data_IF_384634197995
#
_entry.id   IF_384634197995
#
_cell.length_a   1.000
_cell.length_b   1.000
_cell.length_c   1.000
_cell.angle_alpha   90.00
_cell.angle_beta   90.00
_cell.angle_gamma   90.00
#
_symmetry.space_group_name_H-M   'P 1'
#
loop_
_entity.id
_entity.type
_entity.pdbx_description
1 polymer ?
#
# COMPACT_ATOMS: atom_id res chain seq x y z
N UNK A 1 17.69 -20.43 9.50
CA UNK A 1 17.71 -21.82 10.17
C UNK A 1 18.77 -22.48 9.33
N UNK A 2 19.65 -22.88 10.51
CA UNK A 2 20.20 -24.03 10.01
C UNK A 2 19.88 -25.07 9.43
N UNK A 3 20.60 -26.11 8.56
CA UNK A 3 19.64 -27.45 7.59
C UNK A 3 19.60 -28.62 8.49
N UNK A 4 20.18 -28.87 10.07
CA UNK A 4 19.93 -29.71 10.45
C UNK A 4 18.42 -28.93 11.79
N UNK A 5 18.06 -27.72 11.55
CA UNK A 5 16.97 -26.96 12.31
C UNK A 5 17.34 -26.48 13.61
N UNK A 6 18.69 -27.02 14.32
CA UNK A 6 18.94 -26.47 15.62
C UNK A 6 19.04 -25.18 16.18
N UNK A 7 19.63 -24.01 14.94
CA UNK A 7 19.76 -22.89 15.26
C UNK A 7 19.20 -22.27 13.99
N UNK A 8 18.37 -21.15 14.92
CA UNK A 8 17.50 -19.84 13.92
C UNK A 8 18.14 -18.91 14.77
N UNK A 9 18.72 -18.12 13.54
CA UNK A 9 19.12 -16.48 13.46
C UNK A 9 18.48 -15.78 12.98
N UNK A 10 18.17 -14.97 13.25
CA UNK A 10 17.45 -13.63 12.37
C UNK A 10 18.77 -12.81 11.74
N UNK A 11 18.26 -12.93 10.49
CA UNK A 11 19.40 -11.71 9.46
C UNK A 11 18.71 -10.62 9.25
N UNK A 12 17.64 -10.03 9.65
CA UNK A 12 17.23 -8.68 10.00
C UNK A 12 16.84 -8.18 11.33
N UNK A 13 17.13 -7.19 11.40
CA UNK A 13 16.48 -6.29 12.82
C UNK A 13 15.96 -4.98 12.35
N UNK A 14 14.66 -4.61 13.27
CA UNK A 14 13.92 -3.86 12.98
C UNK A 14 12.33 -3.59 12.81
N UNK A 15 11.70 -2.82 13.20
CA UNK A 15 10.52 -2.92 13.74
C UNK A 15 9.67 -2.58 11.77
N UNK A 16 9.56 -3.58 11.08
CA UNK A 16 9.09 -3.93 9.93
C UNK A 16 8.52 -5.03 9.55
N UNK A 17 8.03 -5.44 8.34
CA UNK A 17 7.42 -6.98 7.84
C UNK A 17 8.45 -6.93 6.82
N UNK A 18 8.80 -8.25 7.03
CA UNK A 18 9.00 -9.32 5.26
C UNK A 18 7.88 -9.98 4.60
N UNK A 19 7.53 -8.74 3.71
CA UNK A 19 6.61 -8.98 3.25
C UNK A 19 6.63 -10.20 1.74
N UNK A 20 7.39 -9.89 1.22
CA UNK A 20 8.05 -11.03 0.21
C UNK A 20 9.33 -11.22 -0.14
N UNK A 21 9.76 -12.27 0.02
CA UNK A 21 10.98 -12.64 -0.91
C UNK A 21 11.14 -12.37 -2.31
N UNK A 22 12.31 -12.21 -2.72
CA UNK A 22 12.51 -11.84 -4.18
C UNK A 22 13.28 -12.93 -4.43
N UNK A 23 14.33 -13.23 -3.98
CA UNK A 23 15.26 -13.97 -4.17
C UNK A 23 16.32 -13.67 -3.58
N UNK A 24 17.42 -15.22 -3.76
CA UNK A 24 19.23 -15.04 -3.03
C UNK A 24 19.79 -14.95 -3.95
N UNK A 25 21.11 -14.22 -3.53
CA UNK A 25 22.24 -14.07 -4.57
C UNK A 25 23.47 -14.89 -3.29
N UNK A 26 23.66 -16.42 -3.87
CA UNK A 26 24.00 -17.24 -2.57
C UNK A 26 25.65 -17.16 -2.79
N UNK A 27 26.24 -16.38 -3.90
CA UNK A 27 27.75 -16.41 -4.26
C UNK A 27 28.15 -14.97 -3.61
N UNK A 28 26.98 -14.16 -3.43
CA UNK A 28 27.60 -12.77 -2.91
C UNK A 28 26.82 -12.66 -1.72
N UNK A 29 26.31 -13.73 -0.84
CA UNK A 29 25.72 -13.82 0.44
C UNK A 29 24.65 -12.61 0.55
N UNK A 30 23.35 -12.57 -0.38
CA UNK A 30 22.38 -11.32 -0.10
C UNK A 30 20.97 -12.15 -0.32
N UNK A 31 19.87 -12.05 0.53
CA UNK A 31 18.89 -11.90 0.30
C UNK A 31 18.29 -10.35 -0.41
N UNK A 32 16.73 -10.82 -1.27
CA UNK A 32 16.17 -9.32 -1.59
C UNK A 32 14.66 -10.07 -0.95
N UNK A 33 14.45 -8.63 -0.62
CA UNK A 33 12.81 -8.92 -0.26
C UNK A 33 12.31 -7.53 -0.38
N UNK A 34 11.01 -7.87 -0.18
CA UNK A 34 9.68 -6.46 0.10
C UNK A 34 9.49 -6.22 1.16
N UNK A 35 10.08 -4.96 1.62
CA UNK A 35 9.65 -4.72 2.74
C UNK A 35 8.90 -2.85 2.78
N UNK A 36 8.33 -2.19 3.71
CA UNK A 36 8.13 -0.67 3.45
C UNK A 36 7.60 0.05 5.30
N UNK A 37 9.32 -0.60 5.40
CA UNK A 37 9.38 0.28 7.10
C UNK A 37 8.60 1.82 7.87
N UNK A 38 8.99 2.62 6.28
CA UNK A 38 8.95 4.14 6.24
C UNK A 38 6.95 4.69 5.69
N UNK A 39 6.80 3.81 5.11
CA UNK A 39 5.34 3.96 4.87
C UNK A 39 4.51 2.50 4.31
N UNK A 40 3.17 2.15 5.26
CA UNK A 40 2.79 1.31 4.97
C UNK A 40 1.52 0.95 3.67
N UNK A 41 2.13 1.96 3.43
CA UNK A 41 0.70 2.13 2.02
C UNK A 41 1.82 1.81 0.47
N UNK A 42 2.92 1.54 0.77
CA UNK A 42 4.12 1.47 -0.17
C UNK A 42 4.61 -0.37 -0.12
N UNK A 43 5.96 -0.35 -1.00
CA UNK A 43 6.32 -1.32 -1.15
C UNK A 43 7.31 -1.12 -1.83
N UNK A 44 8.87 -1.45 -1.24
CA UNK A 44 9.99 -1.29 -1.65
C UNK A 44 10.90 -2.87 -1.58
N UNK A 45 11.98 -2.63 -2.66
CA UNK A 45 13.22 -3.29 -2.42
C UNK A 45 14.18 -3.21 -1.38
N UNK A 46 14.50 -4.15 -0.56
CA UNK A 46 15.78 -4.52 0.29
C UNK A 46 16.59 -5.46 0.08
N UNK A 47 17.76 -5.25 0.37
CA UNK A 47 18.40 -5.97 0.59
C UNK A 47 18.86 -6.21 2.12
N UNK A 48 19.36 -7.73 2.17
CA UNK A 48 20.04 -7.88 3.64
C UNK A 48 21.34 -9.18 3.79
N UNK A 49 22.50 -8.98 4.13
CA UNK A 49 23.63 -10.25 4.09
C UNK A 49 22.33 -11.55 4.62
N UNK A 50 23.12 -12.62 4.00
CA UNK A 50 22.59 -14.06 4.62
C UNK A 50 23.50 -14.23 6.06
N UNK A 51 25.04 -13.66 5.44
CA UNK A 51 25.79 -14.01 7.24
C UNK A 51 26.25 -12.66 7.32
N UNK A 52 26.60 -12.95 8.90
CA UNK A 52 27.01 -11.49 9.31
C UNK A 52 26.17 -10.54 9.77
N UNK A 53 26.47 -9.16 10.21
CA UNK A 53 25.66 -8.37 10.78
C UNK A 53 24.69 -7.85 9.66
N UNK A 54 23.42 -7.85 9.37
CA UNK A 54 22.70 -7.70 8.44
C UNK A 54 21.91 -6.26 8.40
N UNK A 55 22.93 -5.84 7.65
CA UNK A 55 22.70 -4.21 6.78
C UNK A 55 21.35 -4.19 5.85
N UNK A 56 20.45 -3.76 6.22
CA UNK A 56 19.41 -3.72 5.52
C UNK A 56 19.30 -2.55 5.06
N UNK A 57 19.52 -3.06 3.45
CA UNK A 57 19.52 -1.71 2.41
C UNK A 57 18.83 -1.48 1.55
N UNK A 58 17.76 -0.62 1.65
CA UNK A 58 17.03 -0.44 0.05
C UNK A 58 17.63 -0.26 -1.12
N UNK A 59 16.98 -0.74 -2.25
CA UNK A 59 17.67 -0.84 -3.78
C UNK A 59 16.59 -0.54 -4.53
N UNK A 60 15.08 0.27 -4.39
CA UNK A 60 14.33 0.28 -5.27
C UNK A 60 14.67 2.05 -5.01
N UNK A 61 14.49 2.69 -6.28
CA UNK A 61 14.61 4.33 -6.51
C UNK A 61 14.00 5.07 -5.14
N UNK A 62 14.44 5.82 -4.39
CA UNK A 62 13.69 6.80 -3.24
C UNK A 62 13.20 7.66 -4.42
N UNK A 63 13.06 8.33 -5.50
CA UNK A 63 12.31 8.77 -6.43
C UNK A 63 10.95 8.41 -6.68
N UNK A 64 10.96 7.32 -6.32
CA UNK A 64 9.78 6.69 -7.01
C UNK A 64 9.34 5.52 -5.80
N UNK A 65 8.28 6.50 -5.07
CA UNK A 65 7.26 6.45 -4.52
C UNK A 65 6.15 5.33 -5.07
N UNK A 66 5.89 4.30 -4.35
CA UNK A 66 4.83 3.35 -4.73
C UNK A 66 4.98 1.73 -3.98
N UNK A 67 4.34 1.24 -5.30
CA UNK A 67 4.83 -0.26 -5.12
C UNK A 67 5.70 -0.72 -6.61
N UNK A 68 6.29 -1.35 -5.85
CA UNK A 68 7.86 -2.19 -6.36
C UNK A 68 7.40 -3.39 -6.51
N UNK A 69 7.38 -4.27 -7.67
CA UNK A 69 7.31 -5.67 -7.76
C UNK A 69 8.25 -6.44 -8.26
N UNK A 70 9.48 -7.14 -8.41
CA UNK A 70 10.44 -8.08 -8.97
C UNK A 70 9.81 -9.58 -9.41
N UNK A 71 10.64 -9.77 -10.29
CA UNK A 71 10.73 -11.32 -11.10
C UNK A 71 12.55 -11.47 -11.26
N UNK A 72 13.06 -11.92 -10.11
CA UNK A 72 14.24 -12.14 -10.31
C UNK A 72 14.77 -13.18 -11.21
N UNK A 73 15.88 -13.03 -11.87
CA UNK A 73 16.56 -14.20 -12.72
C UNK A 73 16.77 -15.28 -11.67
N UNK A 74 16.94 -16.74 -12.31
CA UNK A 74 17.87 -17.62 -11.18
C UNK A 74 19.18 -17.54 -11.16
N UNK A 75 19.97 -16.18 -12.24
CA UNK A 75 21.58 -16.09 -11.82
C UNK A 75 21.68 -14.66 -11.01
N UNK A 76 20.80 -14.13 -10.81
CA UNK A 76 20.44 -13.10 -9.04
C UNK A 76 21.33 -11.62 -10.05
N UNK A 77 21.58 -11.59 -11.43
CA UNK A 77 22.06 -10.55 -12.06
C UNK A 77 20.67 -9.82 -12.32
N UNK A 78 19.58 -9.87 -12.92
CA UNK A 78 18.22 -9.52 -13.61
C UNK A 78 16.89 -9.41 -13.33
N UNK A 79 16.27 -8.31 -13.33
CA UNK A 79 14.57 -8.70 -12.69
C UNK A 79 13.54 -8.16 -13.04
N UNK A 80 12.89 -8.66 -14.18
CA UNK A 80 11.88 -7.66 -14.21
C UNK A 80 11.18 -7.40 -13.54
N UNK A 81 11.81 -6.04 -13.26
CA UNK A 81 10.69 -4.71 -11.93
C UNK A 81 9.48 -4.29 -13.17
N UNK A 82 8.29 -3.78 -12.03
CA UNK A 82 7.18 -3.42 -12.50
C UNK A 82 7.07 -1.90 -11.02
N UNK A 83 6.55 -1.36 -11.61
CA UNK A 83 6.73 0.09 -10.84
C UNK A 83 5.13 0.49 -11.06
N UNK A 84 4.45 1.13 -10.10
CA UNK A 84 3.31 1.99 -10.47
C UNK A 84 3.13 2.59 -8.55
N UNK A 85 1.99 3.61 -8.76
CA UNK A 85 1.16 4.38 -7.81
C UNK A 85 0.36 4.71 -8.11
N UNK A 86 -0.57 5.03 -7.37
CA UNK A 86 -2.29 5.69 -7.35
C UNK A 86 -2.05 7.07 -8.81
N UNK A 87 -1.27 7.60 -9.49
CA UNK A 87 -0.88 8.45 -10.58
C UNK A 87 -0.37 7.70 -11.20
N UNK A 88 0.40 6.87 -11.52
CA UNK A 88 1.20 5.94 -12.61
C UNK A 88 0.68 4.60 -13.30
N UNK A 89 0.22 4.43 -14.36
CA UNK A 89 0.47 2.90 -14.33
C UNK A 89 1.61 2.34 -14.70
N UNK A 90 1.43 0.70 -14.22
CA UNK A 90 2.73 0.22 -14.23
C UNK A 90 3.96 0.08 -15.75
N UNK A 91 4.53 0.07 -14.89
CA UNK A 91 6.32 0.94 -15.92
C UNK A 91 6.81 -0.66 -15.72
N UNK A 92 7.24 -1.12 -16.90
CA UNK A 92 7.62 -2.40 -16.27
C UNK A 92 9.52 -2.42 -17.07
N UNK A 93 10.52 -2.59 -16.61
CA UNK A 93 11.85 -2.80 -17.22
C UNK A 93 11.93 -4.12 -16.32
N UNK A 94 13.46 -3.97 -17.44
CA UNK A 94 14.43 -5.21 -16.72
C UNK A 94 15.62 -3.91 -16.27
N UNK A 95 16.19 -4.84 -15.32
CA UNK A 95 16.77 -4.04 -13.87
C UNK A 95 18.24 -4.51 -13.60
N UNK A 96 19.25 -4.70 -13.89
CA UNK A 96 20.57 -4.65 -13.00
C UNK A 96 20.34 -4.98 -11.39
N UNK A 97 21.26 -6.13 -10.65
CA UNK A 97 21.20 -6.30 -9.51
C UNK A 97 22.50 -6.24 -9.23
N UNK A 98 22.61 -5.77 -8.28
CA UNK A 98 22.31 -5.31 -7.38
C UNK A 98 21.97 -3.08 -7.48
N UNK A 99 22.08 -3.21 -8.41
CA UNK A 99 22.70 -1.70 -8.59
C UNK A 99 21.49 -1.03 -8.79
N UNK A 100 20.20 -1.73 -9.17
CA UNK A 100 18.95 -1.23 -9.73
C UNK A 100 19.05 -0.51 -11.05
N UNK A 101 19.83 -0.83 -11.92
CA UNK A 101 19.89 -0.04 -13.22
C UNK A 101 19.12 -0.24 -14.01
N UNK A 102 17.79 0.40 -14.85
CA UNK A 102 17.38 -0.07 -15.96
C UNK A 102 18.33 -0.29 -17.49
N UNK A 103 18.16 -1.68 -17.69
CA UNK A 103 18.86 -1.59 -18.78
C UNK A 103 18.24 -1.97 -19.99
N UNK A 104 16.56 -2.26 -19.72
CA UNK A 104 15.63 -1.71 -20.83
C UNK A 104 14.16 -1.79 -20.33
N UNK A 105 13.52 -1.21 -21.14
CA UNK A 105 12.33 -0.42 -20.91
C UNK A 105 11.26 -1.29 -21.59
N UNK A 106 10.44 -2.09 -21.04
CA UNK A 106 9.36 -3.21 -21.50
C UNK A 106 8.32 -2.16 -21.51
N UNK A 107 7.77 -1.52 -20.87
CA UNK A 107 6.17 -0.61 -21.40
C UNK A 107 6.73 0.29 -20.36
N UNK A 108 6.34 1.59 -20.29
CA UNK A 108 5.65 2.70 -19.72
C UNK A 108 4.17 3.19 -19.38
N UNK A 109 3.54 2.37 -20.60
CA UNK A 109 2.21 2.28 -20.92
C UNK A 109 1.32 3.84 -20.83
N UNK A 110 2.39 4.89 -21.41
CA UNK A 110 2.60 5.72 -21.73
C UNK A 110 0.92 6.47 -22.28
N UNK A 111 0.33 5.81 -23.20
CA UNK A 111 -0.83 5.86 -23.75
C UNK A 111 -1.76 5.58 -22.84
N UNK A 112 -1.39 4.99 -21.97
CA UNK A 112 -3.03 4.27 -20.85
C UNK A 112 -3.01 5.74 -19.79
N UNK A 113 -1.83 6.28 -19.60
CA UNK A 113 -1.58 7.29 -18.32
C UNK A 113 -2.53 8.21 -18.96
N UNK A 114 -2.38 8.55 -20.60
CA UNK A 114 -2.62 9.68 -21.35
C UNK A 114 -4.06 9.63 -21.51
N UNK A 115 -4.83 8.62 -22.05
CA UNK A 115 -5.79 8.32 -21.87
C UNK A 115 -6.80 8.44 -20.30
N UNK A 116 -6.03 7.53 -19.50
CA UNK A 116 -6.57 7.98 -18.56
C UNK A 116 -6.99 9.71 -17.55
N UNK A 117 -5.56 10.55 -17.88
CA UNK A 117 -5.59 11.78 -17.60
C UNK A 117 -6.34 12.37 -18.64
N UNK A 118 -7.08 11.82 -19.78
CA UNK A 118 -8.39 12.72 -20.08
C UNK A 118 -9.41 12.76 -19.97
N UNK A 119 -9.63 11.44 -18.91
CA UNK A 119 -10.96 11.49 -17.91
C UNK A 119 -11.36 12.49 -17.44
N UNK A 120 -10.64 13.34 -16.59
CA UNK A 120 -10.36 14.26 -15.96
C UNK A 120 -10.27 13.69 -14.34
N UNK A 121 -10.47 12.78 -13.82
CA UNK A 121 -10.30 11.71 -12.59
C UNK A 121 -9.89 12.61 -11.62
N UNK A 122 -10.77 12.02 -10.47
CA UNK A 122 -10.13 12.72 -9.41
C UNK A 122 -8.80 11.95 -8.52
N UNK A 123 -8.24 12.80 -7.87
CA UNK A 123 -6.86 11.91 -7.23
C UNK A 123 -7.32 11.21 -6.04
N UNK A 124 -6.26 10.45 -5.86
CA UNK A 124 -6.75 9.88 -4.39
C UNK A 124 -5.43 10.88 -3.29
N UNK A 125 -6.62 10.99 -2.20
CA UNK A 125 -5.22 12.09 -1.71
C UNK A 125 -5.48 11.08 -0.35
N UNK A 126 -3.86 10.48 -0.03
CA UNK A 126 -3.58 9.68 1.29
C UNK A 126 -3.82 10.90 2.49
N UNK A 127 -4.22 10.41 3.54
CA UNK A 127 -4.84 10.79 4.99
C UNK A 127 -4.38 10.00 5.45
N UNK A 128 -4.54 10.52 6.78
CA UNK A 128 -4.13 10.29 8.39
C UNK A 128 -5.70 9.91 9.06
N UNK A 129 -5.75 9.09 9.97
CA UNK A 129 -7.32 9.01 11.04
C UNK A 129 -6.69 8.45 12.02
N UNK A 130 -7.37 8.70 13.16
CA UNK A 130 -6.75 7.81 14.27
C UNK A 130 -8.26 6.75 14.77
N UNK A 131 -7.75 5.71 15.52
CA UNK A 131 -9.23 4.94 16.46
C UNK A 131 -8.17 5.10 17.58
N UNK A 132 -9.34 6.01 18.66
CA UNK A 132 -8.33 6.38 19.99
C UNK A 132 -6.58 6.53 19.76
N UNK A 133 -5.73 5.90 20.59
CA UNK A 133 -4.61 6.40 20.29
C UNK A 133 -4.01 5.89 19.29
N UNK A 134 -4.13 4.85 18.37
CA UNK A 134 -3.96 4.33 17.11
C UNK A 134 -4.07 5.22 15.87
N UNK A 135 -3.10 5.46 14.79
CA UNK A 135 -3.26 5.97 13.72
C UNK A 135 -3.11 4.86 12.66
N UNK A 136 -4.40 5.38 11.73
CA UNK A 136 -4.49 4.38 10.95
C UNK A 136 -4.20 5.15 9.10
N UNK A 137 -3.84 4.74 8.47
CA UNK A 137 -4.01 4.63 6.89
C UNK A 137 -5.09 5.02 6.18
N UNK A 138 -5.45 5.85 5.51
CA UNK A 138 -6.70 6.73 4.59
C UNK A 138 -6.05 7.03 3.28
N UNK A 139 -7.49 6.96 2.32
CA UNK A 139 -7.35 7.74 1.16
C UNK A 139 -8.34 8.26 1.26
N UNK A 140 -8.19 9.26 0.41
CA UNK A 140 -9.88 9.95 0.07
C UNK A 140 -10.28 10.93 -1.39
N UNK A 141 -11.00 10.73 -2.16
CA UNK A 141 -11.41 11.54 -3.24
C UNK A 141 -12.37 12.20 -3.31
N UNK A 142 -12.01 13.48 -3.41
CA UNK A 142 -13.08 14.56 -3.79
C UNK A 142 -13.69 14.54 -4.83
N UNK A 143 -15.09 15.02 -4.82
CA UNK A 143 -15.83 15.49 -6.16
C UNK A 143 -15.30 16.52 -7.06
N UNK A 144 -15.63 16.41 -8.14
CA UNK A 144 -15.46 17.64 -9.06
C UNK A 144 -15.74 19.28 -8.88
N UNK A 145 -15.54 19.90 -9.28
CA UNK A 145 -15.21 20.89 -8.57
C UNK A 145 -15.58 21.30 -6.83
N UNK A 146 -14.72 20.49 -6.26
CA UNK A 146 -14.69 20.34 -4.79
C UNK A 146 -14.34 22.18 -4.22
N UNK A 147 -15.81 22.22 -3.06
CA UNK A 147 -15.58 23.83 -2.48
C UNK A 147 -15.70 23.21 -0.94
N UNK A 148 -13.74 23.75 -0.55
CA UNK A 148 -14.01 23.51 0.98
C UNK A 148 -15.29 24.17 1.87
N UNK A 149 -15.63 24.87 1.60
CA UNK A 149 -16.77 25.99 2.28
C UNK A 149 -18.13 25.05 2.47
N UNK A 150 -18.38 23.94 1.48
CA UNK A 150 -19.69 23.04 1.40
C UNK A 150 -19.39 21.76 2.11
N UNK A 151 -20.51 21.30 2.48
CA UNK A 151 -20.28 20.24 3.35
C UNK A 151 -21.24 19.08 2.53
N UNK A 152 -20.49 17.59 2.05
CA UNK A 152 -20.60 16.73 1.10
C UNK A 152 -20.94 15.09 1.96
N UNK A 153 -21.83 14.39 1.53
CA UNK A 153 -21.96 13.12 1.69
C UNK A 153 -20.68 12.09 1.77
N UNK A 154 -20.56 11.07 2.48
CA UNK A 154 -19.67 10.27 2.64
C UNK A 154 -19.63 8.60 2.18
N UNK A 155 -19.08 7.96 1.36
CA UNK A 155 -19.22 6.80 1.34
C UNK A 155 -18.13 5.98 1.50
N UNK A 156 -17.84 5.50 2.56
CA UNK A 156 -16.56 4.56 2.95
C UNK A 156 -16.50 2.92 2.21
N UNK A 157 -15.54 3.06 1.95
CA UNK A 157 -15.31 1.75 1.24
C UNK A 157 -14.16 0.89 1.69
N UNK A 158 -15.19 -0.25 2.25
CA UNK A 158 -14.50 -1.17 3.10
C UNK A 158 -13.94 -2.26 2.67
N UNK A 159 -13.21 -3.02 3.08
CA UNK A 159 -13.04 -4.59 3.31
C UNK A 159 -13.22 -5.24 4.52
N UNK A 160 -11.62 -4.78 5.37
CA UNK A 160 -11.82 -4.97 6.85
C UNK A 160 -11.01 -6.32 7.51
N UNK A 161 -10.85 -7.49 6.48
CA UNK A 161 -10.35 -8.55 6.70
C UNK A 161 -8.95 -8.26 6.36
N UNK A 162 -8.45 -9.93 6.85
CA UNK A 162 -7.04 -9.83 6.92
C UNK A 162 -6.48 -10.63 5.04
N UNK A 163 -7.22 -10.79 4.66
CA UNK A 163 -6.76 -11.10 3.55
C UNK A 163 -6.26 -10.25 2.49
N UNK A 164 -6.60 -8.46 2.62
CA UNK A 164 -6.36 -7.67 1.72
C UNK A 164 -5.92 -6.24 2.55
N UNK A 165 -5.44 -5.45 1.51
CA UNK A 165 -4.97 -4.19 2.13
C UNK A 165 -5.69 -3.13 1.28
N UNK A 166 -6.58 -2.36 1.76
CA UNK A 166 -7.17 -1.29 0.54
C UNK A 166 -6.34 -0.11 0.02
N UNK A 167 -6.06 0.33 1.55
CA UNK A 167 -5.18 1.56 1.48
C UNK A 167 -3.34 1.44 0.71
N UNK A 168 -3.55 1.33 -0.38
CA UNK A 168 -2.36 1.38 -0.96
C UNK A 168 -1.78 2.31 -2.19
N UNK A 169 -0.88 2.19 -2.33
CA UNK A 169 -0.46 3.29 -3.17
C UNK A 169 0.41 2.49 -4.04
N UNK A 170 -0.82 2.27 -5.20
CA UNK A 170 -1.01 1.68 -6.40
C UNK A 170 -1.76 1.92 -7.56
N UNK A 171 -1.56 1.31 -9.10
CA UNK A 171 -2.31 2.04 -9.85
C UNK A 171 -3.66 0.79 -9.64
N UNK A 172 -4.91 1.15 -9.82
CA UNK A 172 -6.26 0.93 -9.44
C UNK A 172 -7.05 0.73 -10.55
N UNK A 173 -6.46 1.32 -11.79
CA UNK A 173 -7.35 1.63 -13.10
C UNK A 173 -8.17 2.71 -12.75
N UNK A 174 -8.11 3.49 -11.61
CA UNK A 174 -9.02 4.51 -11.43
C UNK A 174 -9.82 4.48 -10.72
N UNK A 175 -10.80 3.24 -10.45
CA UNK A 175 -11.23 2.75 -9.57
C UNK A 175 -12.40 3.35 -10.16
N UNK A 176 -13.06 3.01 -11.17
CA UNK A 176 -14.15 4.09 -12.02
C UNK A 176 -15.62 4.17 -11.47
N UNK A 177 -15.94 3.27 -10.43
CA UNK A 177 -16.78 3.16 -9.77
C UNK A 177 -16.90 4.66 -8.73
N UNK A 178 -15.79 4.30 -7.86
CA UNK A 178 -15.49 5.84 -7.07
C UNK A 178 -15.50 6.91 -7.90
N UNK A 179 -14.76 7.32 -8.68
CA UNK A 179 -15.06 8.22 -9.44
C UNK A 179 -16.32 8.84 -10.32
N UNK A 180 -17.07 7.70 -10.54
CA UNK A 180 -18.79 8.20 -10.53
C UNK A 180 -19.64 8.96 -9.47
N UNK A 181 -19.11 7.62 -8.28
CA UNK A 181 -20.01 8.70 -7.23
C UNK A 181 -19.26 9.67 -6.58
N UNK A 182 -17.76 10.25 -6.89
CA UNK A 182 -17.17 11.15 -6.91
C UNK A 182 -18.15 12.26 -7.68
N UNK A 183 -18.27 12.13 -8.69
CA UNK A 183 -19.02 12.79 -9.85
C UNK A 183 -20.22 13.23 -9.80
N UNK A 184 -21.14 12.35 -8.95
CA UNK A 184 -22.36 12.52 -8.33
C UNK A 184 -22.30 13.63 -6.90
N UNK A 185 -21.41 13.92 -6.43
CA UNK A 185 -21.03 14.87 -5.59
C UNK A 185 -20.47 14.29 -3.82
N UNK A 186 -20.59 12.80 -4.28
CA UNK A 186 -19.63 11.75 -2.93
C UNK A 186 -18.39 12.07 -2.51
N UNK A 187 -17.94 11.80 -1.39
CA UNK A 187 -16.53 12.13 -1.36
C UNK A 187 -16.58 10.22 -0.71
N UNK A 188 -15.23 9.85 -1.25
CA UNK A 188 -15.18 8.76 -1.39
C UNK A 188 -13.85 8.33 -0.51
N UNK A 189 -14.51 7.46 0.82
CA UNK A 189 -12.71 7.16 1.71
C UNK A 189 -12.73 5.63 1.86
N UNK A 190 -11.78 5.22 2.18
CA UNK A 190 -11.29 4.49 2.43
C UNK A 190 -10.43 4.11 3.81
N UNK A 191 -10.36 3.52 4.90
CA UNK A 191 -9.64 3.48 6.11
C UNK A 191 -9.03 1.87 6.28
N UNK A 192 -7.50 1.66 6.45
CA UNK A 192 -6.90 0.50 6.73
C UNK A 192 -7.12 0.43 8.36
N UNK A 193 -8.32 -0.40 8.83
CA UNK A 193 -8.46 -0.75 10.28
C UNK A 193 -7.63 -1.98 10.52
N UNK A 194 -7.17 -2.06 12.00
CA UNK A 194 -6.58 -3.02 12.14
C UNK A 194 -6.89 -4.59 12.09
N UNK A 195 -6.07 -5.68 11.59
CA UNK A 195 -6.25 -6.83 11.04
C UNK A 195 -5.94 -6.86 9.82
N UNK A 196 -6.16 -5.56 9.10
CA UNK A 196 -6.26 -5.95 7.70
C UNK A 196 -4.49 -6.02 7.02
N UNK A 197 -4.39 -6.23 5.65
CA UNK A 197 -2.54 -7.20 5.61
C UNK A 197 -1.88 -5.83 5.29
N UNK A 198 -2.40 -4.80 6.12
CA UNK A 198 -1.23 -3.74 6.02
C UNK A 198 0.41 -4.29 6.92
N UNK A 199 1.52 -3.90 6.15
CA UNK A 199 2.86 -4.23 6.87
C UNK A 199 3.53 -3.81 7.95
N UNK A 200 2.52 -3.70 8.76
CA UNK A 200 2.60 -2.97 10.51
C UNK A 200 2.29 -3.91 11.69
N UNK A 201 3.18 -4.88 10.96
CA UNK A 201 3.97 -6.00 12.31
C UNK A 201 2.88 -6.73 12.22
N UNK A 202 3.31 -8.06 13.32
CA UNK A 202 2.54 -9.16 13.90
C UNK A 202 1.64 -8.77 14.60
N UNK A 203 1.67 -8.15 15.54
CA UNK A 203 0.69 -7.64 16.46
C UNK A 203 -0.84 -6.94 15.64
N UNK A 204 -0.04 -6.15 14.59
CA UNK A 204 -0.94 -5.32 13.85
C UNK A 204 -2.53 -6.82 13.65
N UNK A 205 -1.56 -7.36 12.50
CA UNK A 205 -2.52 -8.80 11.83
C UNK A 205 -2.96 -9.54 12.70
N UNK A 206 -2.82 -9.97 13.90
CA UNK A 206 -2.92 -10.44 15.02
C UNK A 206 -4.01 -10.26 15.80
N UNK A 207 -4.20 -9.00 16.22
CA UNK A 207 -5.10 -8.47 16.98
C UNK A 207 -6.61 -9.12 16.90
N UNK A 208 -6.84 -9.32 15.86
CA UNK A 208 -8.30 -9.58 15.39
C UNK A 208 -8.37 -11.02 15.61
N UNK A 209 -7.52 -11.93 15.95
CA UNK A 209 -7.80 -13.82 16.41
C UNK A 209 -8.87 -14.10 16.98
N UNK A 210 -10.08 -14.25 16.33
CA UNK A 210 -10.82 -14.96 17.63
C UNK A 210 -12.19 -13.41 17.31
N UNK A 211 -11.74 -12.29 16.74
CA UNK A 211 -12.39 -10.61 17.19
C UNK A 211 -12.62 -10.25 15.64
N UNK A 212 -12.71 -11.41 14.62
CA UNK A 212 -13.05 -10.77 13.40
C UNK A 212 -14.32 -9.87 13.43
N UNK A 213 -14.23 -8.91 12.53
CA UNK A 213 -15.46 -8.05 12.15
C UNK A 213 -15.70 -6.70 13.59
N UNK A 214 -15.21 -7.15 14.92
CA UNK A 214 -15.20 -6.13 16.21
C UNK A 214 -14.38 -5.04 15.89
N UNK A 215 -12.95 -5.20 15.67
CA UNK A 215 -11.85 -4.02 15.78
C UNK A 215 -12.38 -3.41 14.25
N UNK A 216 -12.67 -4.12 13.11
CA UNK A 216 -13.13 -3.57 12.11
C UNK A 216 -13.73 -2.51 12.31
N UNK A 217 -14.82 -2.50 12.35
CA UNK A 217 -15.94 -1.81 12.94
C UNK A 217 -15.85 -0.76 13.82
N UNK A 218 -15.30 -1.11 14.91
CA UNK A 218 -15.03 0.26 15.74
C UNK A 218 -13.96 1.19 15.18
N UNK A 219 -13.22 0.64 14.46
CA UNK A 219 -12.05 1.65 13.51
C UNK A 219 -12.70 2.03 12.34
N UNK A 220 -13.39 1.54 11.47
CA UNK A 220 -14.01 2.48 10.57
C UNK A 220 -14.72 3.48 11.46
N UNK A 221 -16.01 3.33 12.62
CA UNK A 221 -16.77 4.33 13.05
C UNK A 221 -15.99 5.15 13.72
N UNK A 222 -15.32 5.21 14.47
CA UNK A 222 -14.00 6.24 14.76
C UNK A 222 -13.09 6.80 13.90
N UNK A 223 -12.75 5.99 13.16
CA UNK A 223 -11.66 6.48 11.77
C UNK A 223 -12.41 7.73 11.14
N UNK A 224 -13.95 7.58 10.60
CA UNK A 224 -14.58 8.47 9.80
C UNK A 224 -14.67 9.86 10.80
N UNK A 225 -15.16 9.61 12.26
CA UNK A 225 -15.29 10.55 13.24
C UNK A 225 -14.33 11.53 13.09
N UNK A 226 -13.20 10.71 13.27
CA UNK A 226 -11.93 11.56 13.47
C UNK A 226 -11.25 12.14 12.06
N UNK A 227 -12.05 12.25 10.96
CA UNK A 227 -11.66 12.50 9.69
C UNK A 227 -12.84 13.82 9.81
N UNK A 228 -14.15 13.13 9.86
CA UNK A 228 -15.07 14.61 10.38
C UNK A 228 -14.38 15.73 11.25
N UNK A 229 -13.61 15.58 12.03
CA UNK A 229 -12.98 16.39 13.23
C UNK A 229 -12.04 17.57 12.58
N UNK A 230 -11.13 16.49 11.78
CA UNK A 230 -9.92 16.99 10.63
C UNK A 230 -10.61 18.15 9.39
N UNK A 231 -11.76 17.57 9.01
CA UNK A 231 -12.13 17.73 7.16
C UNK A 231 -13.97 18.47 7.78
N UNK A 232 -13.85 20.02 7.95
CA UNK A 232 -15.17 20.53 8.26
C UNK A 232 -16.32 20.28 6.88
N UNK A 233 -15.93 19.90 5.45
CA UNK A 233 -16.34 19.52 4.85
C UNK A 233 -17.33 18.58 4.59
N UNK A 234 -17.21 17.69 5.75
CA UNK A 234 -18.01 16.31 5.96
C UNK A 234 -19.09 16.43 6.25
N UNK A 235 -20.11 15.94 5.75
CA UNK A 235 -21.20 15.70 6.57
C UNK A 235 -21.49 14.96 6.67
N UNK A 236 -21.92 14.73 8.39
CA UNK A 236 -21.48 13.91 9.41
C UNK A 236 -23.35 13.13 9.67
N UNK A 237 -24.15 13.83 8.83
CA UNK A 237 -25.69 13.29 9.13
C UNK A 237 -25.59 12.25 7.70
N UNK A 238 -24.90 12.20 6.71
CA UNK A 238 -24.76 11.67 5.74
C UNK A 238 -23.57 10.84 5.20
N UNK A 239 -23.36 9.69 6.00
CA UNK A 239 -22.30 8.92 6.02
C UNK A 239 -23.13 7.56 5.79
N UNK A 240 -22.62 6.85 4.64
CA UNK A 240 -22.45 5.89 3.79
C UNK A 240 -21.18 4.67 3.72
N UNK A 241 -22.00 3.04 4.33
CA UNK A 241 -20.39 2.45 4.03
C UNK A 241 -21.31 1.52 3.12
N UNK A 242 -19.58 1.01 2.04
CA UNK A 242 -20.09 -0.33 1.21
C UNK A 242 -19.30 -0.76 1.45
N UNK A 243 -19.04 -2.11 0.57
CA UNK A 243 -18.09 -3.28 0.62
C UNK A 243 -18.50 -4.47 -0.36
N UNK A 244 -17.21 -5.44 -0.27
CA UNK A 244 -17.43 -6.60 -0.85
C UNK A 244 -16.42 -7.89 -0.32
N UNK A 245 -17.37 -8.81 -0.41
CA UNK A 245 -16.78 -10.18 0.40
C UNK A 245 -16.66 -10.02 2.18
N UNK A 246 -15.32 -9.77 2.55
CA UNK A 246 -15.26 -9.16 3.87
C UNK A 246 -15.50 -7.82 4.37
N UNK A 247 -15.73 -6.64 3.44
CA UNK A 247 -16.31 -5.59 3.58
C UNK A 247 -18.10 -4.95 3.97
#
# INVERSE_FOLDING_TARGET
VSRDGKEIKPITQGAFDYIQEVGADMDKGFVYFIASPDNFTQRYLYRARLFGNGEVKRLSPVDQSGQHRYIMSPSGKWAVHTFSNSETPPVIDMVSFPAHKSIRLITDNAKAKEQYKALGLQPKEFVKTRSGELELDAWMIKPVNFDPSKKYPVIIDVYGEPANATVQDVWSGGSLWHQYLANLGYIIVSIENRGANAPRGREWRKCIYGEVGTFASEDQARGIQDLARQYSFIDTARIGITGWSGG
#
